data_IF_923564646104
#
_entry.id   IF_923564646104
#
_cell.length_a   1.000
_cell.length_b   1.000
_cell.length_c   1.000
_cell.angle_alpha   90.00
_cell.angle_beta   90.00
_cell.angle_gamma   90.00
#
_symmetry.space_group_name_H-M   'P 1'
#
loop_
_entity.id
_entity.type
_entity.pdbx_description
1 polymer ?
#
# COMPACT_ATOMS: atom_id res chain seq x y z
N UNK A 1 28.88 -33.52 -34.33
CA UNK A 1 28.42 -33.55 -35.79
C UNK A 1 27.30 -34.58 -35.84
N UNK A 2 25.90 -34.30 -35.81
CA UNK A 2 25.04 -35.39 -35.62
C UNK A 2 23.33 -34.22 -36.68
N UNK A 3 23.60 -34.94 -37.66
CA UNK A 3 22.70 -34.93 -38.92
C UNK A 3 21.22 -34.75 -38.69
N UNK A 4 20.20 -33.97 -38.50
CA UNK A 4 19.24 -33.70 -38.49
C UNK A 4 18.50 -34.32 -39.50
N UNK A 5 17.49 -35.46 -39.68
CA UNK A 5 16.26 -35.70 -41.15
C UNK A 5 15.55 -35.10 -40.86
N UNK A 6 14.87 -34.25 -41.87
CA UNK A 6 13.47 -34.19 -42.41
C UNK A 6 12.94 -34.90 -43.13
N UNK A 7 11.87 -35.27 -42.37
CA UNK A 7 10.40 -36.27 -42.97
C UNK A 7 9.31 -34.99 -43.01
N UNK A 8 8.87 -34.79 -44.68
CA UNK A 8 8.10 -34.33 -45.30
C UNK A 8 6.56 -35.33 -45.00
N UNK A 9 5.75 -34.82 -44.28
CA UNK A 9 4.03 -35.38 -44.14
C UNK A 9 3.75 -34.35 -45.30
N UNK A 10 3.40 -35.19 -46.62
CA UNK A 10 1.89 -34.39 -46.92
C UNK A 10 0.55 -34.76 -46.84
N UNK A 11 -0.26 -33.87 -46.50
CA UNK A 11 -1.43 -33.66 -46.27
C UNK A 11 -2.42 -34.18 -47.68
N UNK A 12 -3.85 -35.17 -47.90
CA UNK A 12 -4.35 -35.17 -48.42
C UNK A 12 -5.76 -34.78 -48.19
N UNK A 13 -6.55 -33.59 -48.78
CA UNK A 13 -8.14 -33.93 -49.18
C UNK A 13 -9.03 -33.16 -48.14
N UNK A 14 -8.98 -32.26 -48.05
CA UNK A 14 -10.26 -31.27 -47.53
C UNK A 14 -11.47 -31.68 -49.24
N UNK A 15 -12.22 -32.35 -49.33
CA UNK A 15 -13.51 -32.35 -49.79
C UNK A 15 -14.39 -33.24 -50.24
N UNK A 16 -15.23 -32.81 -49.03
CA UNK A 16 -17.34 -32.94 -48.65
C UNK A 16 -17.43 -32.73 -47.02
N UNK A 17 -17.48 -31.59 -47.10
CA UNK A 17 -18.31 -30.86 -45.83
C UNK A 17 -18.90 -29.89 -46.09
N UNK A 18 -19.81 -29.84 -47.61
CA UNK A 18 -21.09 -28.91 -47.88
C UNK A 18 -22.48 -29.69 -48.78
N UNK A 19 -22.90 -30.24 -46.95
CA UNK A 19 -24.41 -31.07 -47.28
C UNK A 19 -24.85 -31.19 -46.50
N UNK A 20 -24.95 -30.07 -45.00
CA UNK A 20 -25.69 -30.48 -43.98
C UNK A 20 -25.54 -29.07 -43.60
N UNK A 21 -26.36 -28.28 -43.71
CA UNK A 21 -26.36 -26.95 -43.52
C UNK A 21 -27.96 -26.41 -43.98
N UNK A 22 -28.93 -27.21 -43.62
CA UNK A 22 -30.59 -26.51 -43.97
C UNK A 22 -31.60 -26.92 -43.13
N UNK A 23 -31.77 -28.05 -41.50
CA UNK A 23 -32.59 -28.38 -41.09
C UNK A 23 -32.11 -28.01 -39.45
N UNK A 24 -31.20 -27.06 -38.84
CA UNK A 24 -31.57 -26.65 -37.42
C UNK A 24 -31.33 -25.19 -37.38
N UNK A 25 -32.01 -24.61 -37.69
CA UNK A 25 -32.32 -23.20 -37.44
C UNK A 25 -33.37 -22.44 -36.39
N UNK A 26 -34.41 -23.45 -35.60
CA UNK A 26 -35.09 -22.93 -34.81
C UNK A 26 -34.71 -23.18 -33.02
N UNK A 27 -34.08 -23.76 -33.02
CA UNK A 27 -33.52 -24.25 -31.80
C UNK A 27 -32.15 -23.27 -31.20
N UNK A 28 -31.68 -22.47 -31.78
CA UNK A 28 -30.68 -21.72 -31.11
C UNK A 28 -30.26 -20.48 -30.68
N UNK A 29 -32.00 -19.76 -30.72
CA UNK A 29 -32.60 -18.73 -30.23
C UNK A 29 -32.47 -18.42 -28.82
N UNK A 30 -33.13 -19.16 -27.95
CA UNK A 30 -33.97 -19.71 -26.69
C UNK A 30 -32.46 -19.79 -25.80
N UNK A 31 -31.47 -20.84 -25.88
CA UNK A 31 -30.09 -21.13 -25.35
C UNK A 31 -29.04 -20.24 -25.38
N UNK A 32 -29.03 -19.76 -26.00
CA UNK A 32 -27.84 -18.21 -26.22
C UNK A 32 -28.20 -17.43 -24.94
N UNK A 33 -29.43 -16.88 -25.23
CA UNK A 33 -30.15 -15.61 -24.01
C UNK A 33 -29.91 -15.83 -22.93
N UNK A 34 -29.69 -17.77 -22.27
CA UNK A 34 -29.82 -17.91 -20.64
C UNK A 34 -28.03 -18.49 -20.46
N UNK A 35 -27.78 -18.29 -21.82
CA UNK A 35 -26.27 -18.48 -21.06
C UNK A 35 -25.68 -16.78 -21.30
N UNK A 36 -25.96 -16.10 -21.66
CA UNK A 36 -25.46 -14.37 -22.09
C UNK A 36 -25.89 -14.23 -20.32
N UNK A 37 -26.98 -14.50 -19.78
CA UNK A 37 -27.28 -13.80 -18.77
C UNK A 37 -26.37 -14.44 -17.60
N UNK A 38 -26.23 -15.53 -17.77
CA UNK A 38 -25.57 -16.36 -16.80
C UNK A 38 -23.63 -15.81 -16.44
N UNK A 39 -23.29 -15.57 -17.88
CA UNK A 39 -22.06 -15.00 -17.87
C UNK A 39 -21.53 -13.40 -17.39
N UNK A 40 -23.19 -12.33 -17.70
CA UNK A 40 -22.94 -11.50 -17.25
C UNK A 40 -23.03 -11.16 -15.38
N UNK A 41 -23.93 -12.11 -15.35
CA UNK A 41 -23.56 -12.30 -13.81
C UNK A 41 -22.42 -12.81 -13.35
N UNK A 42 -21.77 -13.65 -14.03
CA UNK A 42 -20.39 -14.05 -13.26
C UNK A 42 -19.50 -13.47 -13.75
N UNK A 43 -19.80 -12.40 -14.42
CA UNK A 43 -18.29 -11.06 -15.21
C UNK A 43 -18.52 -10.43 -13.76
N UNK A 44 -19.72 -10.02 -13.37
CA UNK A 44 -19.72 -8.74 -12.19
C UNK A 44 -19.66 -9.66 -11.10
N UNK A 45 -19.10 -10.96 -11.00
CA UNK A 45 -19.00 -11.51 -9.25
C UNK A 45 -17.76 -11.40 -8.67
N UNK A 46 -16.27 -11.02 -10.27
CA UNK A 46 -14.92 -10.60 -9.86
C UNK A 46 -14.17 -9.63 -10.43
N UNK A 47 -14.76 -8.44 -10.11
CA UNK A 47 -14.01 -7.58 -10.47
C UNK A 47 -12.60 -7.84 -9.52
N UNK A 48 -11.63 -8.47 -9.83
CA UNK A 48 -10.61 -8.20 -8.78
C UNK A 48 -10.31 -6.81 -8.00
N UNK A 49 -10.65 -6.74 -6.74
CA UNK A 49 -9.78 -5.29 -6.55
C UNK A 49 -8.41 -5.31 -6.50
N UNK A 50 -7.90 -4.24 -7.55
CA UNK A 50 -7.07 -3.83 -7.86
C UNK A 50 -6.35 -3.59 -6.92
N UNK A 51 -5.88 -4.25 -6.09
CA UNK A 51 -5.42 -3.69 -4.81
C UNK A 51 -4.08 -2.99 -5.01
N UNK A 52 -3.38 -3.17 -5.72
CA UNK A 52 -1.56 -2.85 -6.38
C UNK A 52 -1.68 -1.66 -7.69
N UNK A 53 -1.10 -0.82 -6.65
CA UNK A 53 -1.38 0.82 -7.42
C UNK A 53 0.07 1.20 -7.90
N UNK A 54 0.01 1.50 -9.19
CA UNK A 54 1.33 1.81 -9.58
C UNK A 54 1.89 3.36 -9.82
N UNK A 55 2.45 3.81 -9.75
CA UNK A 55 2.94 5.39 -9.70
C UNK A 55 2.38 5.97 -11.68
N UNK A 56 1.35 7.00 -11.25
CA UNK A 56 1.11 7.48 -12.39
C UNK A 56 2.18 7.89 -13.52
N UNK A 57 2.83 8.61 -12.90
CA UNK A 57 3.77 9.86 -13.66
C UNK A 57 5.11 9.24 -12.98
N UNK A 58 6.21 9.79 -13.26
CA UNK A 58 7.39 9.64 -12.75
C UNK A 58 7.76 10.75 -12.20
N UNK A 59 7.19 11.95 -11.98
CA UNK A 59 7.82 13.19 -11.58
C UNK A 59 6.42 14.08 -11.32
N UNK A 60 6.44 14.82 -10.33
CA UNK A 60 5.14 14.96 -9.82
C UNK A 60 4.37 14.74 -9.18
N UNK A 61 2.89 14.67 -8.99
CA UNK A 61 2.01 14.07 -8.50
C UNK A 61 2.09 12.41 -8.99
N UNK A 62 2.88 11.79 -8.13
CA UNK A 62 3.07 10.10 -8.69
C UNK A 62 1.91 9.10 -8.23
N UNK A 63 1.30 9.34 -7.43
CA UNK A 63 0.13 8.80 -6.61
C UNK A 63 -1.13 9.79 -6.22
N UNK A 64 -2.38 9.84 -6.33
CA UNK A 64 -3.24 10.30 -6.17
C UNK A 64 -4.56 9.35 -6.04
N UNK A 65 -4.05 8.82 -4.48
CA UNK A 65 -5.37 7.81 -3.75
C UNK A 65 -6.17 8.53 -2.77
N UNK A 66 -7.41 8.65 -3.85
CA UNK A 66 -8.79 9.58 -2.81
C UNK A 66 -9.28 7.98 -2.38
N UNK A 67 -10.52 8.43 -1.12
CA UNK A 67 -11.41 7.42 -0.68
C UNK A 67 -12.20 7.26 -1.31
N UNK A 68 -12.52 7.94 -2.82
CA UNK A 68 -13.48 7.52 -3.88
C UNK A 68 -12.52 6.81 -4.87
N UNK A 69 -11.32 7.31 -5.10
CA UNK A 69 -10.63 6.24 -5.98
C UNK A 69 -10.36 4.79 -5.41
N UNK A 70 -10.37 4.41 -4.28
CA UNK A 70 -10.04 3.33 -3.30
C UNK A 70 -11.55 2.64 -3.19
N UNK A 71 -12.56 3.29 -2.97
CA UNK A 71 -13.75 2.89 -2.70
C UNK A 71 -13.79 3.12 -0.79
N UNK A 72 -12.93 3.67 -0.62
CA UNK A 72 -12.95 4.05 0.77
C UNK A 72 -13.77 5.28 1.48
N UNK A 73 -13.83 5.25 2.73
CA UNK A 73 -14.05 6.09 3.57
C UNK A 73 -13.30 7.50 3.98
N UNK A 74 -12.10 6.29 4.31
CA UNK A 74 -10.97 6.83 5.46
C UNK A 74 -9.84 7.78 4.88
N UNK A 75 -9.38 6.80 4.50
CA UNK A 75 -7.74 7.03 4.11
C UNK A 75 -7.44 7.46 2.54
N UNK A 76 -7.19 8.18 2.57
CA UNK A 76 -6.30 8.77 0.99
C UNK A 76 -4.82 8.80 1.25
N UNK A 77 -3.92 8.61 -0.27
CA UNK A 77 -2.68 8.89 -0.06
C UNK A 77 -2.42 9.58 -1.30
N UNK A 78 -1.38 10.73 -1.33
CA UNK A 78 -0.64 11.01 -2.25
C UNK A 78 1.01 10.98 -2.30
N UNK A 79 1.30 11.09 -3.19
CA UNK A 79 2.75 11.28 -3.65
C UNK A 79 3.62 12.19 -4.41
N UNK A 80 4.20 12.66 -4.14
CA UNK A 80 4.97 14.15 -5.00
C UNK A 80 6.01 13.38 -5.43
N UNK A 81 6.73 13.47 -6.21
CA UNK A 81 8.48 13.50 -6.91
C UNK A 81 9.05 15.32 -7.42
N UNK A 82 9.15 16.02 -6.60
CA UNK A 82 9.95 16.94 -6.78
C UNK A 82 11.16 17.41 -7.24
N UNK A 83 11.73 17.92 -8.11
CA UNK A 83 13.07 18.69 -8.33
C UNK A 83 13.23 19.72 -7.50
N UNK A 84 14.58 19.91 -7.67
CA UNK A 84 15.01 21.10 -7.01
C UNK A 84 14.12 22.51 -7.47
N UNK A 85 13.34 23.29 -6.80
CA UNK A 85 12.68 24.42 -6.85
C UNK A 85 11.66 24.52 -7.24
N UNK A 86 11.07 23.30 -7.36
CA UNK A 86 9.50 23.13 -7.65
C UNK A 86 8.83 23.10 -6.29
N UNK A 87 7.32 23.64 -6.82
CA UNK A 87 6.67 23.81 -5.53
C UNK A 87 5.49 23.44 -5.93
N UNK A 88 5.00 22.62 -4.53
CA UNK A 88 3.43 22.57 -4.67
C UNK A 88 3.12 23.17 -3.25
N UNK A 89 1.63 23.10 -4.01
CA UNK A 89 0.07 24.33 -2.98
C UNK A 89 -0.93 23.03 -3.33
N UNK A 90 -1.42 22.71 -1.78
CA UNK A 90 -2.90 21.99 -1.97
C UNK A 90 -3.63 22.52 -0.31
N UNK A 91 -4.78 22.37 -0.49
CA UNK A 91 -5.94 23.11 0.51
C UNK A 91 -6.40 21.05 1.26
N UNK A 92 -6.36 21.45 2.55
CA UNK A 92 -6.63 20.14 3.02
C UNK A 92 -8.21 20.04 3.55
N UNK A 93 -9.16 21.13 2.47
CA UNK A 93 -10.25 20.96 2.86
C UNK A 93 -11.03 20.20 3.86
N UNK A 94 -11.68 19.12 3.76
CA UNK A 94 -12.49 18.07 5.18
C UNK A 94 -11.47 17.27 5.60
N UNK A 95 -10.17 17.31 4.80
CA UNK A 95 -9.30 16.12 5.37
C UNK A 95 -8.01 16.75 5.92
N UNK A 96 -7.74 16.42 7.37
CA UNK A 96 -6.29 16.36 8.26
C UNK A 96 -5.34 15.52 7.17
N UNK A 97 -4.38 16.10 7.14
CA UNK A 97 -2.66 15.76 6.54
C UNK A 97 -1.43 15.82 7.41
N UNK A 98 -1.00 14.19 6.97
CA UNK A 98 0.54 14.30 7.66
C UNK A 98 1.44 14.59 6.05
N UNK A 99 2.08 15.39 6.32
CA UNK A 99 2.87 15.59 5.14
C UNK A 99 4.08 14.56 5.62
N UNK A 100 4.82 13.85 4.79
CA UNK A 100 6.03 12.97 5.58
C UNK A 100 7.09 13.12 4.24
N UNK A 101 8.40 13.84 4.74
CA UNK A 101 9.64 13.83 3.89
C UNK A 101 10.00 12.40 3.81
N UNK A 102 9.96 12.01 2.75
CA UNK A 102 10.10 10.20 2.55
C UNK A 102 11.99 10.41 2.18
N UNK A 103 12.23 11.41 1.26
CA UNK A 103 13.75 11.65 0.77
C UNK A 103 13.52 13.22 0.31
N UNK A 104 14.93 13.61 0.56
CA UNK A 104 15.20 14.72 0.35
C UNK A 104 14.82 16.20 1.28
N UNK A 105 14.92 17.31 0.85
CA UNK A 105 14.69 18.48 1.37
C UNK A 105 13.17 19.48 0.82
N UNK A 106 12.83 19.71 1.69
CA UNK A 106 11.90 21.20 1.32
C UNK A 106 11.43 21.92 2.19
N UNK A 107 11.02 23.37 2.10
CA UNK A 107 10.73 24.37 2.75
C UNK A 107 9.70 24.46 2.92
N UNK A 108 8.56 23.89 3.41
CA UNK A 108 6.89 23.88 4.49
C UNK A 108 6.56 24.92 4.58
N UNK A 109 5.70 25.33 4.64
CA UNK A 109 4.59 26.70 5.26
C UNK A 109 3.40 25.89 4.82
N UNK A 110 2.71 25.75 6.31
CA UNK A 110 1.38 25.53 6.88
C UNK A 110 0.29 26.27 7.62
N UNK A 111 -0.74 26.07 7.34
CA UNK A 111 -1.75 26.79 8.10
C UNK A 111 -1.21 27.96 8.48
N UNK A 112 -0.64 29.17 7.33
CA UNK A 112 -0.32 30.45 7.93
C UNK A 112 1.24 30.25 8.51
N UNK A 113 1.61 29.24 8.64
CA UNK A 113 3.25 29.22 9.61
C UNK A 113 4.34 28.94 8.77
N UNK A 114 5.62 29.57 9.05
CA UNK A 114 6.26 28.98 7.87
C UNK A 114 7.18 27.93 9.43
N UNK A 115 7.52 26.25 8.96
CA UNK A 115 7.88 25.48 9.51
C UNK A 115 10.16 25.77 8.86
N UNK A 116 10.13 26.16 7.91
CA UNK A 116 11.17 25.98 7.37
C UNK A 116 12.06 25.47 6.37
N UNK A 117 13.05 25.28 6.28
CA UNK A 117 13.45 23.52 5.45
C UNK A 117 13.31 22.78 6.46
N UNK A 118 12.94 21.34 5.69
CA UNK A 118 12.41 20.37 6.52
C UNK A 118 13.26 19.26 5.81
N UNK A 119 14.01 18.30 6.06
CA UNK A 119 14.30 16.77 6.03
C UNK A 119 15.63 16.75 6.03
N UNK A 120 16.55 15.48 6.15
CA UNK A 120 17.81 15.12 6.30
C UNK A 120 17.91 14.05 5.58
N UNK A 121 17.26 12.78 5.21
CA UNK A 121 17.85 11.88 5.09
C UNK A 121 17.88 11.78 3.50
N UNK A 122 19.04 11.62 2.72
CA UNK A 122 18.70 11.30 1.13
C UNK A 122 17.84 10.15 0.61
N UNK A 123 17.95 9.31 1.31
CA UNK A 123 17.58 7.77 0.96
C UNK A 123 16.93 7.40 1.86
N UNK A 124 15.48 6.65 2.27
CA UNK A 124 14.78 5.95 3.13
C UNK A 124 15.88 4.74 3.88
N UNK A 125 16.47 4.04 3.20
CA UNK A 125 17.48 3.39 3.67
C UNK A 125 18.52 3.91 4.87
N UNK A 126 18.89 5.44 4.80
CA UNK A 126 19.42 5.90 5.49
C UNK A 126 18.71 5.44 7.45
N UNK A 127 17.91 5.33 7.47
CA UNK A 127 17.06 4.69 8.74
C UNK A 127 16.91 5.99 9.50
N UNK A 128 17.40 7.31 9.14
CA UNK A 128 16.62 8.74 10.08
C UNK A 128 15.69 8.52 9.99
N UNK A 129 15.12 8.91 11.52
CA UNK A 129 13.83 9.70 11.62
C UNK A 129 12.99 10.71 10.78
N UNK A 130 11.89 10.53 9.96
CA UNK A 130 11.64 11.42 9.33
C UNK A 130 11.17 12.98 9.39
N UNK A 131 11.31 13.88 9.16
CA UNK A 131 10.88 15.44 9.19
C UNK A 131 9.29 15.13 8.48
N UNK A 132 8.04 15.33 9.54
CA UNK A 132 6.57 15.00 9.78
C UNK A 132 6.49 16.20 9.82
N UNK A 133 5.21 16.62 9.46
CA UNK A 133 3.98 18.11 9.61
C UNK A 133 2.81 17.35 9.44
N UNK A 134 2.05 17.57 10.62
CA UNK A 134 0.80 17.60 10.88
C UNK A 134 0.11 19.17 10.31
N UNK A 135 -0.98 18.76 9.71
CA UNK A 135 -1.91 19.85 9.01
C UNK A 135 -3.06 19.91 8.95
N UNK A 136 -4.35 20.03 9.92
CA UNK A 136 -5.47 20.40 10.27
C UNK A 136 -6.03 20.45 9.13
N UNK A 137 -7.77 19.50 8.82
CA UNK A 137 -8.78 20.29 7.84
C UNK A 137 -9.14 21.59 8.15
N UNK A 138 -9.55 22.56 6.69
CA UNK A 138 -9.79 23.37 6.60
C UNK A 138 -8.66 24.27 6.15
N UNK A 139 -7.46 24.12 6.18
CA UNK A 139 -6.31 24.62 5.93
C UNK A 139 -5.43 24.77 4.55
N UNK A 140 -4.04 25.23 4.48
CA UNK A 140 -3.13 25.10 3.06
C UNK A 140 -1.87 25.00 3.29
N UNK A 141 -1.22 24.30 2.74
CA UNK A 141 0.28 23.72 2.62
C UNK A 141 0.50 24.10 1.65
N UNK A 142 2.11 24.41 1.55
CA UNK A 142 2.75 24.80 0.15
C UNK A 142 3.95 24.29 0.77
N UNK A 143 5.23 23.23 -0.29
CA UNK A 143 6.28 22.61 -0.07
C UNK A 143 7.41 23.37 -1.81
N UNK A 144 8.00 23.73 -1.16
CA UNK A 144 9.26 23.94 -1.85
C UNK A 144 10.55 23.01 -1.95
N UNK A 145 10.48 22.10 -2.87
CA UNK A 145 11.70 21.26 -3.10
C UNK A 145 13.36 22.49 -2.78
N UNK A 146 13.81 21.57 -2.03
CA UNK A 146 15.15 22.61 -1.87
C UNK A 146 16.25 22.05 -2.36
N UNK A 147 15.91 20.08 -2.26
CA UNK A 147 16.71 19.02 -3.44
C UNK A 147 15.47 18.45 -3.95
N UNK A 148 16.02 17.39 -4.86
CA UNK A 148 15.07 16.66 -5.37
C UNK A 148 14.72 15.82 -4.20
N UNK A 149 13.04 15.73 -3.91
CA UNK A 149 12.33 15.10 -3.01
C UNK A 149 11.11 14.27 -2.88
N UNK A 150 10.96 13.37 -2.33
CA UNK A 150 9.84 12.68 -2.07
C UNK A 150 9.26 13.15 -0.74
N UNK A 151 7.70 13.42 -1.13
CA UNK A 151 6.99 14.05 -0.19
C UNK A 151 5.80 13.30 -0.47
N UNK A 152 5.11 12.46 0.71
CA UNK A 152 3.99 11.62 1.31
C UNK A 152 3.35 12.55 1.56
N UNK A 153 1.96 12.49 1.14
CA UNK A 153 0.92 13.09 1.52
C UNK A 153 -0.51 11.95 1.80
N UNK A 154 -0.41 11.78 3.37
CA UNK A 154 -1.10 11.19 4.15
C UNK A 154 -2.06 11.58 4.70
N UNK A 155 -3.32 11.29 3.86
CA UNK A 155 -4.71 12.13 4.46
C UNK A 155 -5.79 11.24 5.14
N UNK A 156 -6.77 11.40 5.96
CA UNK A 156 -8.07 11.27 6.30
C UNK A 156 -8.78 12.35 7.00
N UNK A 157 -10.27 12.16 7.23
CA UNK A 157 -11.34 13.08 7.89
C UNK A 157 -11.00 13.87 8.70
N UNK A 158 -10.60 15.15 8.71
CA UNK A 158 -10.31 16.05 10.12
C UNK A 158 -11.70 16.56 11.14
N UNK A 159 -11.06 16.83 12.50
CA UNK A 159 -12.24 17.29 13.35
C UNK A 159 -11.55 18.41 13.84
N UNK A 160 -10.63 19.14 13.68
CA UNK A 160 -10.00 20.03 14.05
C UNK A 160 -9.64 20.57 15.16
N UNK A 161 -9.34 19.55 15.88
CA UNK A 161 -9.06 19.14 17.40
C UNK A 161 -7.42 19.59 17.28
N UNK A 162 -6.48 19.27 16.55
CA UNK A 162 -5.19 19.89 16.55
C UNK A 162 -4.70 21.24 15.65
N UNK A 163 -3.74 21.32 15.76
CA UNK A 163 -3.08 22.79 15.04
C UNK A 163 -2.06 22.25 14.27
N UNK A 164 -1.48 22.84 13.04
CA UNK A 164 -0.74 22.87 12.46
C UNK A 164 0.91 22.17 13.74
N UNK A 165 1.89 21.39 13.47
CA UNK A 165 2.87 21.11 14.30
C UNK A 165 3.76 20.09 13.43
N UNK A 166 4.96 20.25 14.37
CA UNK A 166 6.34 19.37 13.68
C UNK A 166 5.53 17.88 14.26
N UNK A 167 5.63 16.67 13.63
CA UNK A 167 5.53 14.98 14.50
C UNK A 167 6.84 14.98 14.51
N UNK A 168 7.72 15.39 13.69
CA UNK A 168 9.56 14.29 13.66
C UNK A 168 10.81 15.72 13.14
N UNK A 169 11.87 15.10 13.13
CA UNK A 169 12.23 13.90 14.04
C UNK A 169 12.71 13.26 15.10
N UNK A 170 12.29 14.92 15.62
CA UNK A 170 12.43 14.77 17.36
C UNK A 170 11.01 13.62 17.64
N UNK A 171 11.79 13.10 19.09
CA UNK A 171 10.34 11.93 19.16
C UNK A 171 9.97 10.76 18.26
N UNK A 172 10.99 10.51 17.89
CA UNK A 172 10.67 9.11 16.31
C UNK A 172 11.74 8.45 16.91
N UNK A 173 11.91 6.85 17.68
CA UNK A 173 12.24 6.57 17.68
C UNK A 173 12.48 4.90 16.76
N UNK A 174 13.55 4.89 16.11
CA UNK A 174 13.77 3.23 15.36
C UNK A 174 13.51 2.29 16.32
N UNK A 175 12.47 1.62 16.78
CA UNK A 175 12.41 0.29 17.33
C UNK A 175 12.75 -1.12 16.45
N UNK A 176 13.61 -1.74 17.16
CA UNK A 176 13.11 -3.33 16.42
C UNK A 176 12.04 -4.11 16.79
N UNK A 177 11.04 -4.61 16.26
CA UNK A 177 10.04 -5.68 16.69
C UNK A 177 10.26 -7.17 15.40
N UNK A 178 9.53 -8.21 16.26
CA UNK A 178 9.77 -9.30 16.22
C UNK A 178 11.34 -9.83 16.01
N UNK A 179 11.58 -11.40 15.80
CA UNK A 179 12.42 -11.57 16.48
C UNK A 179 13.23 -12.69 14.89
N UNK A 180 14.48 -13.11 14.82
CA UNK A 180 15.18 -13.88 13.55
C UNK A 180 14.48 -13.12 12.30
N UNK A 181 13.60 -14.07 11.52
CA UNK A 181 13.27 -13.28 10.00
C UNK A 181 12.33 -12.42 10.18
N UNK A 182 11.26 -12.44 11.31
CA UNK A 182 10.43 -11.63 11.64
C UNK A 182 10.72 -10.06 12.03
N UNK A 183 12.02 -10.13 12.54
CA UNK A 183 13.08 -8.65 12.38
C UNK A 183 12.62 -7.51 11.39
N UNK A 184 12.19 -6.31 11.99
CA UNK A 184 12.01 -5.50 11.03
C UNK A 184 11.81 -4.19 11.97
N UNK A 185 12.29 -2.74 11.88
CA UNK A 185 12.43 -1.33 12.33
C UNK A 185 11.39 -0.59 11.97
N UNK A 186 11.14 0.15 13.08
CA UNK A 186 9.73 0.54 12.96
C UNK A 186 9.90 2.01 13.33
N UNK A 187 9.59 3.14 13.02
CA UNK A 187 9.37 3.92 13.46
C UNK A 187 7.86 4.75 13.52
N UNK A 188 7.58 4.71 14.48
CA UNK A 188 6.03 5.55 14.95
C UNK A 188 6.31 7.19 14.74
N UNK A 189 5.05 7.36 13.58
CA UNK A 189 5.37 8.60 13.56
C UNK A 189 4.25 9.46 13.95
N UNK A 190 2.62 8.25 13.84
CA UNK A 190 1.51 9.50 14.76
C UNK A 190 0.80 8.38 15.13
N UNK A 191 1.22 7.67 16.34
CA UNK A 191 -0.09 6.05 16.34
C UNK A 191 -0.79 6.67 17.52
N UNK A 192 -1.33 5.59 18.07
CA UNK A 192 -2.60 6.36 19.24
C UNK A 192 -1.93 6.83 20.70
N UNK A 193 -0.46 6.02 21.10
CA UNK A 193 0.48 6.93 21.76
C UNK A 193 0.25 8.39 21.74
N UNK A 194 0.23 9.06 20.69
CA UNK A 194 0.55 10.44 20.15
C UNK A 194 -0.65 11.08 20.33
N UNK A 195 -1.32 12.10 20.94
CA UNK A 195 -2.75 12.73 20.45
C UNK A 195 -2.23 14.06 19.62
N UNK A 196 -2.05 13.93 18.02
CA UNK A 196 -1.28 14.30 17.26
C UNK A 196 -1.93 14.71 15.90
N UNK A 197 -3.15 13.73 15.85
CA UNK A 197 -3.89 13.76 15.05
C UNK A 197 -5.22 13.64 14.99
N UNK A 198 -6.48 13.76 14.51
CA UNK A 198 -8.00 13.44 14.69
C UNK A 198 -8.27 11.87 14.52
N UNK A 199 -7.86 11.46 12.88
CA UNK A 199 -7.89 10.39 12.40
C UNK A 199 -6.53 9.18 12.25
N UNK A 200 -6.43 9.97 11.55
CA UNK A 200 -4.50 9.24 10.82
C UNK A 200 -3.55 8.46 12.17
N UNK A 201 -3.49 7.33 11.62
CA UNK A 201 -2.41 6.49 12.29
C UNK A 201 -1.52 6.24 11.06
N UNK A 202 -0.03 6.85 11.04
CA UNK A 202 0.95 6.85 10.30
C UNK A 202 2.33 5.98 11.19
N UNK A 203 2.79 4.96 10.44
CA UNK A 203 4.02 4.20 10.70
C UNK A 203 5.23 4.19 9.72
N UNK A 204 6.33 4.29 9.96
CA UNK A 204 6.99 3.62 8.42
C UNK A 204 7.71 2.28 9.49
N UNK A 205 8.30 1.36 8.10
CA UNK A 205 8.86 0.11 8.56
C UNK A 205 10.09 -0.38 7.42
N UNK A 206 11.02 -0.64 8.34
CA UNK A 206 12.39 -0.95 7.84
C UNK A 206 12.42 -2.91 7.76
N UNK A 207 11.80 -3.18 6.58
CA UNK A 207 12.04 -4.87 6.93
C UNK A 207 13.92 -5.75 6.21
N UNK A 208 14.77 -5.79 6.62
CA UNK A 208 15.91 -6.63 6.14
C UNK A 208 15.62 -7.37 5.28
N UNK A 209 16.93 -7.73 3.95
CA UNK A 209 16.99 -8.57 2.94
C UNK A 209 16.39 -9.90 3.79
N UNK A 210 15.52 -10.59 3.17
CA UNK A 210 15.20 -12.18 3.50
C UNK A 210 14.45 -11.86 4.63
N UNK A 211 13.78 -10.71 5.41
CA UNK A 211 12.92 -11.08 6.26
C UNK A 211 11.49 -10.88 5.69
N UNK A 212 10.15 -10.93 7.11
CA UNK A 212 9.01 -10.74 6.96
C UNK A 212 8.35 -9.62 7.71
N UNK A 213 7.88 -8.79 7.31
CA UNK A 213 7.11 -7.93 8.11
C UNK A 213 5.05 -8.08 8.26
N UNK A 214 4.74 -7.21 9.05
CA UNK A 214 3.29 -7.95 9.25
C UNK A 214 3.07 -9.42 9.58
N UNK A 215 3.89 -10.12 10.05
CA UNK A 215 4.03 -11.00 10.45
C UNK A 215 4.43 -11.42 11.64
N UNK A 216 3.32 -12.62 12.61
CA UNK A 216 2.18 -13.35 12.13
C UNK A 216 1.35 -12.53 11.33
N UNK A 217 0.66 -13.01 10.57
CA UNK A 217 -0.63 -12.36 9.63
C UNK A 217 -1.90 -12.30 10.37
N UNK A 218 -1.84 -10.02 10.44
CA UNK A 218 -3.04 -9.70 11.00
C UNK A 218 -4.15 -9.14 10.62
N UNK A 219 -5.07 -8.85 10.86
CA UNK A 219 -6.13 -8.21 9.89
C UNK A 219 -6.93 -7.11 11.41
N UNK A 220 -7.33 -6.10 10.98
CA UNK A 220 -7.67 -4.94 11.54
C UNK A 220 -9.18 -3.99 10.75
N UNK A 221 -10.22 -5.05 10.63
CA UNK A 221 -11.04 -5.06 9.58
C UNK A 221 -12.99 -5.10 9.92
N UNK A 222 -12.61 -4.85 11.29
CA UNK A 222 -13.91 -4.65 12.21
C UNK A 222 -13.71 -4.12 13.02
N UNK A 223 -15.01 -3.14 13.65
CA UNK A 223 -15.37 -1.93 13.89
C UNK A 223 -15.94 -2.65 15.55
N UNK A 224 -14.72 -3.59 16.54
CA UNK A 224 -15.50 -4.33 17.39
C UNK A 224 -14.61 -4.04 18.56
N UNK A 225 -14.07 -2.53 18.45
CA UNK A 225 -13.04 -1.95 20.14
C UNK A 225 -13.83 -2.78 21.32
N UNK A 226 -13.26 -2.98 22.29
CA UNK A 226 -11.90 -3.30 22.41
C UNK A 226 -11.05 -4.15 21.60
N UNK A 227 -11.62 -5.35 21.30
CA UNK A 227 -11.09 -6.26 20.75
C UNK A 227 -10.26 -6.14 18.81
N UNK A 228 -11.19 -5.45 18.41
CA UNK A 228 -10.76 -5.10 17.09
C UNK A 228 -10.77 -3.56 16.44
N UNK A 229 -10.33 -2.99 15.76
CA UNK A 229 -10.75 -1.64 14.90
C UNK A 229 -10.80 -1.84 13.91
N UNK A 230 -11.91 -1.32 13.15
CA UNK A 230 -11.60 -1.25 11.41
C UNK A 230 -10.81 0.14 11.17
N UNK A 231 -9.89 -0.63 10.52
CA UNK A 231 -9.11 0.32 9.57
C UNK A 231 -8.94 0.26 8.06
N UNK A 232 -8.51 1.04 7.25
CA UNK A 232 -8.36 0.95 5.87
C UNK A 232 -6.79 1.05 5.87
N UNK A 233 -6.19 0.94 5.12
CA UNK A 233 -4.55 1.01 5.33
C UNK A 233 -3.84 0.98 4.15
N UNK A 234 -2.62 1.85 3.58
CA UNK A 234 -2.26 2.02 2.61
C UNK A 234 -0.57 1.12 2.68
N UNK A 235 -0.05 0.96 2.05
CA UNK A 235 1.63 0.50 1.98
C UNK A 235 2.20 1.18 0.92
N UNK A 236 3.08 2.15 1.25
CA UNK A 236 4.01 2.97 -0.06
C UNK A 236 4.93 2.19 0.34
N UNK A 237 5.47 1.20 -0.80
CA UNK A 237 6.90 0.84 -0.51
C UNK A 237 8.01 1.03 -1.70
N UNK A 238 8.82 0.77 -1.17
CA UNK A 238 10.52 1.25 -1.63
C UNK A 238 11.41 0.14 -1.51
N UNK A 239 11.90 -0.15 -2.32
CA UNK A 239 13.37 -1.28 -2.30
C UNK A 239 14.79 -0.71 -2.63
N UNK A 240 15.51 -1.61 -1.69
CA UNK A 240 16.86 -1.25 -2.45
C UNK A 240 17.48 -2.57 -2.32
N UNK A 241 18.56 -2.77 -3.78
CA UNK A 241 18.24 -2.18 -4.89
C UNK A 241 16.88 -1.79 -5.30
N UNK A 242 16.27 -0.71 -6.11
CA UNK A 242 15.56 -0.71 -6.43
C UNK A 242 14.78 -1.53 -7.73
N UNK A 243 15.54 -2.11 -8.28
CA UNK A 243 14.88 -2.89 -9.22
C UNK A 243 14.28 -4.27 -9.11
N UNK A 244 14.57 -4.36 -7.41
CA UNK A 244 13.74 -5.56 -6.82
C UNK A 244 12.62 -5.91 -6.57
N UNK A 245 11.88 -6.14 -6.42
CA UNK A 245 10.59 -6.39 -5.78
C UNK A 245 10.26 -6.95 -4.39
N UNK A 246 8.90 -7.05 -3.94
CA UNK A 246 8.90 -7.51 -2.47
C UNK A 246 7.76 -8.63 -2.71
N UNK A 247 7.08 -9.32 -1.71
CA UNK A 247 6.09 -10.16 -1.87
C UNK A 247 4.74 -9.38 -0.71
N UNK A 248 3.74 -9.27 -1.16
CA UNK A 248 2.48 -8.68 -0.33
C UNK A 248 1.65 -9.74 -0.82
N UNK A 249 0.72 -10.21 0.49
CA UNK A 249 -0.23 -11.05 0.12
C UNK A 249 -1.48 -10.73 1.11
N UNK A 250 -2.81 -10.09 0.24
CA UNK A 250 -4.05 -9.35 1.48
C UNK A 250 -5.51 -10.57 1.14
N UNK A 251 -5.54 -11.04 2.48
CA UNK A 251 -6.85 -12.43 2.08
C UNK A 251 -7.39 -12.24 3.40
N UNK A 252 -8.93 -12.39 3.37
CA UNK A 252 -9.70 -12.98 4.33
C UNK A 252 -9.97 -14.42 4.67
N UNK A 253 -10.60 -14.68 6.03
CA UNK A 253 -10.49 -16.18 6.27
C UNK A 253 -11.29 -16.66 5.62
N UNK A 254 -12.45 -16.12 4.68
CA UNK A 254 -13.89 -16.58 4.19
C UNK A 254 -12.93 -16.62 2.92
N UNK A 255 -12.03 -16.33 2.12
CA UNK A 255 -11.60 -16.16 0.92
C UNK A 255 -12.22 -15.55 -0.27
N UNK A 256 -12.88 -14.38 0.17
CA UNK A 256 -13.74 -14.10 -0.60
C UNK A 256 -12.42 -12.88 -1.10
N UNK A 257 -11.31 -12.69 -0.11
CA UNK A 257 -10.15 -11.20 -1.19
C UNK A 257 -9.06 -13.01 -1.00
N UNK A 258 -8.24 -12.69 -1.83
CA UNK A 258 -6.90 -13.43 -1.87
C UNK A 258 -6.08 -13.25 -3.01
N UNK A 259 -5.60 -12.09 -2.60
CA UNK A 259 -4.30 -11.62 -3.70
C UNK A 259 -2.92 -11.23 -3.39
N UNK A 260 -1.94 -12.17 -3.79
CA UNK A 260 -0.75 -12.15 -3.72
C UNK A 260 -0.29 -11.31 -4.54
N UNK A 261 0.77 -10.13 -4.08
CA UNK A 261 1.19 -9.09 -5.41
C UNK A 261 2.49 -9.39 -5.30
N UNK A 262 3.36 -9.46 -6.47
CA UNK A 262 5.07 -8.54 -6.49
C UNK A 262 4.83 -6.78 -6.82
N UNK A 263 5.50 -6.48 -5.54
CA UNK A 263 5.00 -5.31 -5.31
C UNK A 263 6.77 -4.13 -5.76
N UNK A 264 6.73 -3.71 -6.65
CA UNK A 264 8.10 -2.97 -7.28
C UNK A 264 8.00 -1.60 -6.59
N UNK A 265 9.16 -0.71 -6.60
CA UNK A 265 10.25 0.07 -6.10
C UNK A 265 8.76 1.21 -6.05
N UNK A 266 8.48 2.09 -5.18
CA UNK A 266 7.46 3.33 -5.35
C UNK A 266 5.89 2.80 -5.96
N UNK A 267 5.69 1.90 -5.32
CA UNK A 267 4.43 0.88 -5.78
C UNK A 267 3.52 1.61 -4.00
N UNK A 268 2.33 1.15 -4.21
CA UNK A 268 1.10 1.34 -3.22
C UNK A 268 0.23 0.32 -3.23
N UNK A 269 0.26 -0.75 -2.31
CA UNK A 269 -0.83 -1.54 -2.03
C UNK A 269 -1.68 -1.36 -1.14
N UNK A 270 -2.97 -1.61 -1.18
CA UNK A 270 -4.69 -1.03 -0.93
C UNK A 270 -4.64 -2.16 -0.02
N UNK A 271 -5.10 -2.25 1.47
CA UNK A 271 -5.83 -3.23 2.29
C UNK A 271 -6.89 -2.69 2.75
N UNK A 272 -7.95 -3.18 2.54
CA UNK A 272 -9.29 -2.68 2.21
C UNK A 272 -10.04 -3.37 3.77
N UNK A 273 -9.41 -4.75 3.62
CA UNK A 273 -9.92 -5.39 4.84
C UNK A 273 -8.58 -7.06 4.47
N UNK A 274 -8.69 -7.98 5.67
CA UNK A 274 -8.21 -8.81 5.61
C UNK A 274 -6.91 -8.91 6.13
N UNK A 275 -6.26 -9.82 6.58
CA UNK A 275 -4.69 -10.21 6.97
C UNK A 275 -3.69 -10.27 6.05
N UNK A 276 -3.04 -8.89 6.13
CA UNK A 276 -1.69 -8.20 5.06
C UNK A 276 0.00 -8.53 5.15
N UNK A 277 -0.02 -9.85 5.69
CA UNK A 277 1.36 -9.98 5.59
C UNK A 277 2.35 -9.14 4.20
N UNK A 278 3.90 -9.24 4.71
CA UNK A 278 4.93 -9.03 3.51
C UNK A 278 6.06 -9.29 3.46
N UNK A 279 6.96 -9.41 2.27
CA UNK A 279 8.27 -10.09 2.81
C UNK A 279 8.96 -9.13 1.26
N UNK A 280 10.38 -8.96 2.44
CA UNK A 280 11.38 -8.77 1.39
C UNK A 280 12.18 -10.31 1.00
N UNK A 281 12.43 -10.00 -0.52
CA UNK A 281 12.88 -10.94 -1.03
C UNK A 281 14.55 -11.05 -0.71
N UNK A 282 15.59 -12.17 -0.30
CA UNK A 282 16.62 -12.28 -0.04
C UNK A 282 17.55 -11.63 -0.85
N UNK A 283 18.20 -10.74 -0.99
CA UNK A 283 19.29 -9.33 -1.33
C UNK A 283 18.82 -8.28 -1.36
N UNK A 284 17.61 -7.72 -0.85
CA UNK A 284 16.49 -6.60 -1.08
C UNK A 284 16.38 -6.34 0.21
N UNK A 285 16.36 -4.71 0.73
CA UNK A 285 15.73 -4.03 1.76
C UNK A 285 14.58 -4.04 1.21
N UNK A 286 13.73 -3.22 1.80
CA UNK A 286 11.82 -3.00 1.99
C UNK A 286 11.66 -2.12 2.71
N UNK A 287 11.59 -0.80 2.36
CA UNK A 287 10.45 -0.06 3.05
C UNK A 287 9.01 -0.16 2.62
N UNK A 288 8.50 0.44 3.81
CA UNK A 288 7.25 0.81 3.61
C UNK A 288 6.76 2.11 4.92
N UNK A 289 5.68 2.75 4.19
CA UNK A 289 5.22 3.80 4.56
C UNK A 289 3.62 3.31 5.37
N UNK A 290 3.22 2.88 6.03
CA UNK A 290 1.62 2.75 6.31
C UNK A 290 0.82 4.00 7.01
N UNK A 291 0.02 4.57 6.18
CA UNK A 291 -1.37 5.19 6.72
C UNK A 291 -2.63 4.58 6.56
N UNK A 292 -3.16 4.63 8.25
CA UNK A 292 -4.11 3.63 8.85
C UNK A 292 -5.41 5.22 8.86
N UNK A 293 -6.22 4.80 8.82
CA UNK A 293 -7.73 5.36 9.39
C UNK A 293 -9.29 4.74 9.20
N UNK A 294 -9.56 4.59 10.48
CA UNK A 294 -11.13 4.24 10.28
C UNK A 294 -12.08 5.11 11.32
N UNK A 295 -13.12 4.67 11.77
CA UNK A 295 -13.90 5.34 12.44
C UNK A 295 -13.54 5.77 14.23
N UNK A 296 -12.76 4.88 14.55
CA UNK A 296 -11.98 4.50 15.63
C UNK A 296 -10.42 5.23 15.16
N UNK A 297 -9.37 6.19 15.78
CA UNK A 297 -7.88 6.26 16.24
C UNK A 297 -7.52 5.60 17.21
N UNK A 298 -7.45 4.33 17.09
CA UNK A 298 -6.72 3.01 17.58
C UNK A 298 -6.81 2.52 17.39
N UNK A 299 -5.33 1.28 17.28
CA UNK A 299 -5.10 0.27 16.32
C UNK A 299 -4.56 -1.13 17.25
N UNK A 300 -5.84 -1.80 17.17
CA UNK A 300 -6.56 -3.15 17.23
C UNK A 300 -6.60 -4.01 16.41
N UNK A 301 -5.86 -5.48 16.43
CA UNK A 301 -5.83 -6.09 15.29
C UNK A 301 -5.78 -7.78 15.89
N UNK A 302 -6.25 -8.83 15.17
CA UNK A 302 -6.26 -9.71 15.57
C UNK A 302 -5.84 -10.54 14.76
N UNK A 303 -4.48 -11.85 15.38
CA UNK A 303 -3.79 -12.57 14.22
C UNK A 303 -4.72 -13.55 13.56
N UNK A 304 -3.97 -13.86 12.37
CA UNK A 304 -4.30 -15.35 11.99
C UNK A 304 -4.36 -16.59 12.94
N UNK A 305 -5.42 -17.18 13.52
CA UNK A 305 -4.94 -18.19 14.17
C UNK A 305 -3.96 -18.92 13.85
N UNK A 306 -4.50 -19.41 12.12
CA UNK A 306 -3.53 -20.46 11.55
C UNK A 306 -2.07 -20.26 11.87
N UNK A 307 -1.46 -19.02 12.06
CA UNK A 307 -0.24 -18.53 12.01
C UNK A 307 0.43 -18.26 13.61
N UNK A 308 -0.34 -18.34 14.44
CA UNK A 308 0.11 -17.57 15.82
C UNK A 308 0.91 -18.12 16.69
N UNK A 309 1.55 -19.69 16.42
CA UNK A 309 2.16 -20.57 16.67
C UNK A 309 3.68 -20.04 16.24
N UNK A 310 3.59 -19.03 15.17
CA UNK A 310 5.11 -18.49 15.03
C UNK A 310 5.89 -17.63 15.99
N UNK A 311 4.68 -16.73 16.25
CA UNK A 311 5.21 -16.20 17.88
C UNK A 311 5.76 -16.87 19.06
N UNK A 312 4.94 -18.07 19.22
CA UNK A 312 5.42 -19.21 19.94
C UNK A 312 7.20 -19.44 19.92
N UNK A 313 7.50 -19.56 18.59
CA UNK A 313 8.44 -19.98 17.92
C UNK A 313 10.00 -18.96 17.93
N UNK A 314 9.36 -17.76 17.55
CA UNK A 314 10.07 -16.55 17.87
C UNK A 314 10.61 -15.93 19.37
N UNK A 315 9.46 -16.35 20.21
CA UNK A 315 9.81 -17.00 21.49
C UNK A 315 11.40 -16.99 22.07
N UNK A 316 11.87 -18.29 21.41
CA UNK A 316 12.95 -18.49 21.72
C UNK A 316 13.85 -17.85 20.76
N UNK A 317 14.42 -17.12 19.83
CA UNK A 317 14.64 -16.43 19.29
C UNK A 317 15.31 -15.49 19.75
N UNK A 318 16.66 -15.09 20.36
CA UNK A 318 17.72 -13.78 20.32
C UNK A 318 16.82 -12.36 19.60
N UNK A 319 16.40 -11.68 20.79
CA UNK A 319 16.29 -10.21 20.29
C UNK A 319 17.41 -9.62 19.14
N UNK A 320 17.10 -9.09 18.43
CA UNK A 320 17.71 -8.03 17.25
C UNK A 320 19.15 -6.96 18.07
N UNK A 321 19.95 -6.98 17.64
CA UNK A 321 21.08 -5.89 18.57
C UNK A 321 20.84 -4.41 17.94
#
# INVERSE_FOLDING_TARGET
>A
MLVFHKRNITLPAFKNLLSICQTVKINFCVTTLLSTKNNEDALKGNAMANLLRKPTVTSGKCHNITKESANWRYVGFGLYKLEAGETVTESTGELEVILVLVEGKAAITAAGQNFGEMGERMSVFERLAPHCLYVPNGEKWEAKATTACTLAVCTAPGKGNNKAQLLGPVGITLTPRGKGQNTRFINNIAMEDREVADSLLVTEVFTPAGNWSSYPSHRHDEDNYPDMTYLEETYYHRLNPSQGFAVQRVYTEDGSLDETMSVGDGDVVLVPKGHHPCAAPYGYDLYYLNVMAGPLRKWRFKNDPAHDWIAQQDADVPSPA
#
